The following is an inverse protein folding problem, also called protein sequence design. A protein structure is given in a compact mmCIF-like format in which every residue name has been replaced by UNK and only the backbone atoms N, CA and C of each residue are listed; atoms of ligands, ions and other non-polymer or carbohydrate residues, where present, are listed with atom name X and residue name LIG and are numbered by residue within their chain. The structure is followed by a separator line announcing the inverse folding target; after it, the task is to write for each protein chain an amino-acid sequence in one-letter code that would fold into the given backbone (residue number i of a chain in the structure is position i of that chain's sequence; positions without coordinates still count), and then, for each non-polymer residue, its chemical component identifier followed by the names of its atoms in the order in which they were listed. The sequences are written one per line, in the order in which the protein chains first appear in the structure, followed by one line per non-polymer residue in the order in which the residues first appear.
data_IF_359260903131
#
_entry.id   IF_359260903131
#
_cell.length_a   1.000
_cell.length_b   1.000
_cell.length_c   1.000
_cell.angle_alpha   90.00
_cell.angle_beta   90.00
_cell.angle_gamma   90.00
#
_symmetry.space_group_name_H-M   'P 1'
#
loop_
_entity.id
_entity.type
_entity.pdbx_description
1 polymer ?
#
# COMPACT_ATOMS: atom_id res chain seq x y z
N UNK A 1 2.78 -5.87 -21.73
CA UNK A 1 1.93 -6.96 -20.69
C UNK A 1 2.25 -6.78 -18.93
N UNK A 2 3.81 -6.43 -18.35
CA UNK A 2 4.29 -6.89 -17.25
C UNK A 2 3.95 -5.08 -16.59
N UNK A 3 3.47 -4.38 -17.20
CA UNK A 3 3.40 -3.18 -16.68
C UNK A 3 1.86 -3.18 -16.16
N UNK A 4 0.71 -3.53 -16.85
CA UNK A 4 -0.79 -4.33 -16.79
C UNK A 4 0.02 -4.68 -15.33
N UNK A 5 0.27 -6.41 -15.43
CA UNK A 5 0.07 -7.12 -14.42
C UNK A 5 0.67 -6.18 -12.47
N UNK A 6 1.90 -5.15 -12.95
CA UNK A 6 2.29 -4.52 -11.94
C UNK A 6 1.01 -4.15 -11.33
N UNK A 7 0.09 -2.77 -12.16
CA UNK A 7 -0.37 -2.19 -11.66
C UNK A 7 -2.30 -3.00 -11.42
N UNK A 8 -2.04 -4.44 -11.88
CA UNK A 8 -3.32 -5.14 -11.25
C UNK A 8 -3.16 -5.89 -9.55
N UNK A 9 -1.06 -6.21 -9.63
CA UNK A 9 -1.23 -6.28 -8.70
C UNK A 9 -1.51 -5.58 -7.29
N UNK A 10 -0.68 -4.36 -7.59
CA UNK A 10 -1.06 -3.02 -6.57
C UNK A 10 -2.35 -2.75 -6.30
N UNK A 11 -3.48 -3.12 -7.39
CA UNK A 11 -4.80 -2.53 -7.09
C UNK A 11 -4.79 -3.79 -6.08
N UNK A 12 -4.89 -5.29 -6.26
CA UNK A 12 -4.98 -5.93 -5.55
C UNK A 12 -4.82 -6.15 -3.83
N UNK A 13 -3.67 -5.69 -3.64
CA UNK A 13 -3.01 -5.70 -2.35
C UNK A 13 -3.68 -4.36 -2.15
N UNK A 14 -3.72 -3.22 -2.37
CA UNK A 14 -3.92 -1.49 -1.73
C UNK A 14 -5.50 -1.81 -1.66
N UNK A 15 -6.64 -2.47 -2.10
CA UNK A 15 -7.94 -2.34 -2.01
C UNK A 15 -8.51 -2.64 -0.59
N UNK A 16 -7.66 -4.13 -0.33
CA UNK A 16 -7.79 -4.48 1.19
C UNK A 16 -7.32 -3.30 1.77
N UNK A 17 -6.08 -3.05 2.12
CA UNK A 17 -5.71 -1.94 2.89
C UNK A 17 -6.40 -0.64 2.84
N UNK A 18 -6.79 0.14 1.69
CA UNK A 18 -7.67 0.92 1.39
C UNK A 18 -8.76 1.34 2.22
N UNK A 19 -9.78 -0.10 1.53
CA UNK A 19 -11.03 -0.40 2.72
C UNK A 19 -10.56 -0.45 4.42
N UNK A 20 -9.74 -1.31 4.65
CA UNK A 20 -9.28 -1.43 5.94
C UNK A 20 -9.24 -0.11 6.63
N UNK A 21 -8.39 1.10 6.44
CA UNK A 21 -7.81 2.60 6.43
C UNK A 21 -9.36 3.27 6.92
N UNK A 22 -10.14 3.42 5.52
CA UNK A 22 -11.64 3.99 5.63
C UNK A 22 -12.81 3.73 6.24
N UNK A 23 -12.78 2.05 6.35
CA UNK A 23 -14.25 1.51 6.84
C UNK A 23 -14.01 0.59 8.62
N UNK A 24 -12.36 0.41 8.43
CA UNK A 24 -11.87 0.02 9.86
C UNK A 24 -10.38 0.80 10.89
N UNK A 25 -10.66 2.06 10.82
CA UNK A 25 -9.68 3.08 10.86
C UNK A 25 -8.80 2.20 12.10
N UNK A 26 -9.29 1.72 13.22
CA UNK A 26 -9.36 1.61 14.50
C UNK A 26 -8.69 0.46 14.47
N UNK A 27 -8.47 -0.74 13.09
CA UNK A 27 -7.62 -1.64 13.56
C UNK A 27 -5.74 -1.23 12.83
N UNK A 28 -5.92 -0.12 12.72
CA UNK A 28 -4.49 0.45 12.12
C UNK A 28 -3.50 0.84 12.88
N UNK A 29 -3.93 1.26 14.66
CA UNK A 29 -3.19 1.55 15.41
C UNK A 29 -3.06 0.72 16.94
N UNK A 30 -2.43 0.66 18.00
CA UNK A 30 -2.75 -0.19 19.01
C UNK A 30 -4.05 0.69 19.84
N UNK A 31 -4.88 -0.16 20.80
CA UNK A 31 -6.10 0.32 21.90
C UNK A 31 -5.47 1.42 22.31
N UNK A 32 -4.14 1.00 22.80
CA UNK A 32 -3.37 1.76 24.17
C UNK A 32 -3.33 3.13 23.73
N UNK A 33 -2.59 3.20 22.11
CA UNK A 33 -2.32 4.56 21.23
C UNK A 33 -3.83 5.42 21.31
N UNK A 34 -4.99 4.72 20.86
CA UNK A 34 -6.29 5.42 20.62
C UNK A 34 -6.76 5.35 22.19
N UNK A 35 -7.13 4.83 23.32
CA UNK A 35 -7.19 5.09 24.62
C UNK A 35 -6.25 6.11 25.29
N UNK A 36 -4.68 6.42 24.93
CA UNK A 36 -4.21 7.95 25.66
C UNK A 36 -4.30 9.02 25.27
N UNK A 37 -5.48 9.18 23.63
CA UNK A 37 -5.81 10.18 23.25
C UNK A 37 -6.68 10.67 23.90
N UNK A 38 -6.80 12.02 24.60
CA UNK A 38 -7.89 12.28 25.28
C UNK A 38 -7.99 13.50 24.41
N UNK A 39 -9.59 13.56 23.40
CA UNK A 39 -9.94 14.31 22.12
C UNK A 39 -9.12 14.06 21.23
N UNK A 40 -7.73 13.35 20.96
CA UNK A 40 -7.01 13.12 19.97
C UNK A 40 -7.61 12.35 19.06
N UNK A 41 -8.31 10.56 19.84
CA UNK A 41 -8.93 10.23 19.28
C UNK A 41 -9.65 9.82 17.61
N UNK A 42 -10.23 10.88 17.80
CA UNK A 42 -11.23 11.66 16.39
C UNK A 42 -10.17 11.81 15.53
N UNK A 43 -9.02 12.49 15.96
CA UNK A 43 -7.93 13.50 14.91
C UNK A 43 -7.45 11.88 13.97
N UNK A 44 -6.74 11.25 14.74
CA UNK A 44 -6.17 10.05 14.59
C UNK A 44 -6.94 8.94 13.40
N UNK A 45 -8.03 8.80 13.94
CA UNK A 45 -9.34 8.28 13.02
C UNK A 45 -9.68 9.13 11.38
N UNK A 46 -9.41 10.51 11.38
CA UNK A 46 -9.57 10.92 10.17
C UNK A 46 -7.93 11.40 9.43
N UNK A 47 -6.82 11.25 10.19
CA UNK A 47 -6.12 11.21 9.32
C UNK A 47 -5.49 9.43 8.58
N UNK A 48 -6.61 8.80 9.28
CA UNK A 48 -5.86 7.26 8.97
C UNK A 48 -7.14 7.55 7.75
N UNK A 49 -8.17 8.05 7.53
CA UNK A 49 -9.22 7.77 6.87
C UNK A 49 -8.72 8.37 5.37
N UNK A 50 -7.74 9.54 5.73
CA UNK A 50 -7.24 10.22 4.78
C UNK A 50 -6.27 9.59 4.00
N UNK A 51 -5.79 8.76 4.80
CA UNK A 51 -4.68 7.83 4.51
C UNK A 51 -5.14 6.82 3.40
N UNK A 52 -6.23 6.26 3.96
CA UNK A 52 -7.04 5.58 3.67
C UNK A 52 -7.49 5.81 2.07
N UNK A 53 -8.03 6.96 1.85
CA UNK A 53 -8.60 7.66 0.42
C UNK A 53 -7.73 7.80 -0.26
N UNK A 54 -6.20 8.15 -0.41
CA UNK A 54 -5.34 8.21 -0.83
C UNK A 54 -4.53 6.65 -1.43
N UNK A 55 -4.62 5.58 -0.59
CA UNK A 55 -4.81 4.03 -0.97
C UNK A 55 -5.91 4.24 -2.12
N UNK A 56 -6.94 4.21 -1.88
CA UNK A 56 -8.29 4.10 -2.69
C UNK A 56 -7.82 4.85 -4.39
N UNK A 57 -7.25 5.89 -4.38
CA UNK A 57 -6.81 7.10 -5.07
C UNK A 57 -5.48 6.01 -5.88
N UNK A 58 -4.80 6.02 -4.84
CA UNK A 58 -3.74 4.76 -5.91
C UNK A 58 -4.14 3.38 -6.65
N UNK A 59 -4.89 3.08 -5.95
CA UNK A 59 -5.52 1.80 -6.66
C UNK A 59 -6.54 2.49 -8.01
N UNK A 60 -7.04 3.54 -7.89
CA UNK A 60 -7.84 3.76 -9.06
C UNK A 60 -6.72 4.15 -10.04
N UNK A 61 -6.11 4.71 -9.51
CA UNK A 61 -4.70 5.29 -10.73
C UNK A 61 -3.95 4.14 -11.23
N UNK A 62 -3.89 2.90 -10.81
CA UNK A 62 -3.25 1.46 -11.05
C UNK A 62 -4.23 0.92 -11.98
N UNK A 63 -6.06 0.64 -11.58
CA UNK A 63 -6.92 0.62 -12.65
C UNK A 63 -6.95 1.25 -13.84
N UNK A 64 -6.56 2.41 -13.87
CA UNK A 64 -6.75 3.17 -15.04
C UNK A 64 -5.35 3.19 -16.03
N UNK A 65 -4.46 2.69 -15.06
CA UNK A 65 -3.29 2.48 -15.70
C UNK A 65 -2.84 1.32 -16.30
N UNK A 66 -3.47 0.22 -15.84
CA UNK A 66 -3.76 -1.35 -16.48
C UNK A 66 -4.57 -1.09 -17.53
N UNK A 67 -6.01 -0.51 -17.60
CA UNK A 67 -6.71 -0.14 -18.86
C UNK A 67 -6.21 0.70 -19.93
N UNK A 68 -5.47 1.06 -19.46
CA UNK A 68 -4.78 2.30 -20.78
C UNK A 68 -3.80 1.56 -21.47
N UNK A 69 -4.32 1.69 -22.71
CA UNK A 69 -3.58 0.53 -24.28
C UNK A 69 -2.72 1.59 -24.16
N UNK A 70 -2.29 2.67 -24.32
CA UNK A 70 -0.80 3.13 -24.70
C UNK A 70 0.20 2.44 -23.74
N UNK A 71 1.24 2.29 -24.06
CA UNK A 71 2.32 2.10 -23.60
C UNK A 71 3.53 3.27 -23.48
N UNK A 72 4.09 3.92 -22.58
CA UNK A 72 5.23 4.35 -22.57
C UNK A 72 5.68 5.38 -21.68
N UNK A 73 6.29 6.54 -21.98
CA UNK A 73 7.32 7.08 -20.31
C UNK A 73 6.46 7.58 -19.15
N UNK A 74 5.02 8.05 -19.50
CA UNK A 74 4.12 8.35 -18.53
C UNK A 74 3.69 7.49 -17.75
N UNK A 75 3.33 6.07 -18.52
CA UNK A 75 3.13 4.85 -17.59
C UNK A 75 4.33 4.10 -17.03
N UNK A 76 5.61 4.14 -17.52
CA UNK A 76 6.26 3.98 -16.94
C UNK A 76 6.86 4.81 -15.26
N UNK A 77 6.62 6.05 -15.38
CA UNK A 77 6.86 7.21 -14.48
C UNK A 77 6.12 6.96 -13.68
N UNK A 78 4.80 6.62 -13.84
CA UNK A 78 3.50 6.64 -12.36
C UNK A 78 4.23 5.15 -11.92
N UNK A 79 4.61 3.95 -12.31
CA UNK A 79 4.73 2.63 -11.88
C UNK A 79 5.66 2.74 -11.32
N UNK A 80 6.84 3.68 -11.24
CA UNK A 80 7.84 3.85 -10.67
C UNK A 80 7.82 4.92 -9.25
N UNK A 81 7.02 5.60 -9.42
CA UNK A 81 6.04 6.51 -8.05
C UNK A 81 5.31 5.81 -7.32
N UNK A 82 4.57 4.48 -7.94
CA UNK A 82 4.23 3.78 -7.25
C UNK A 82 4.84 2.18 -6.54
N UNK A 83 5.67 2.35 -6.91
CA UNK A 83 6.84 1.47 -6.59
C UNK A 83 7.43 2.20 -5.12
N UNK A 84 7.80 3.22 -5.65
CA UNK A 84 9.12 3.76 -4.48
C UNK A 84 7.49 4.04 -3.03
N UNK A 85 6.09 3.80 -3.59
CA UNK A 85 5.64 4.18 -2.02
C UNK A 85 5.56 2.76 -1.68
N UNK A 86 5.72 1.76 -1.93
CA UNK A 86 6.03 0.19 -1.01
C UNK A 86 7.37 0.30 -0.48
N UNK A 87 8.04 0.97 -0.71
CA UNK A 87 9.04 1.27 0.59
C UNK A 87 8.33 1.45 1.89
N UNK A 88 7.93 2.59 2.10
CA UNK A 88 6.74 2.56 3.11
C UNK A 88 6.33 1.41 4.08
N UNK A 89 5.08 0.81 3.27
CA UNK A 89 4.73 -0.42 4.13
C UNK A 89 5.55 -1.14 4.33
N UNK A 90 6.25 -1.76 3.50
CA UNK A 90 7.64 -2.31 3.59
C UNK A 90 8.31 -2.28 4.73
N UNK A 91 8.37 -0.93 5.08
CA UNK A 91 9.77 -0.38 6.18
C UNK A 91 8.71 -0.66 7.51
N UNK A 92 7.06 0.06 7.34
CA UNK A 92 6.44 -0.77 8.65
C UNK A 92 6.16 -1.86 9.06
N UNK A 93 6.02 -2.92 7.85
CA UNK A 93 5.94 -4.12 8.33
C UNK A 93 6.93 -4.70 8.96
N UNK A 94 8.51 -4.24 8.62
CA UNK A 94 9.33 -5.11 9.02
C UNK A 94 9.55 -4.12 10.94
N UNK A 95 9.71 -3.08 11.54
CA UNK A 95 9.21 -2.78 12.43
C UNK A 95 8.88 -3.28 13.27
N UNK A 96 7.12 -3.62 12.53
CA UNK A 96 6.48 -4.28 13.45
C UNK A 96 6.71 -5.32 13.97
N UNK A 97 7.41 -6.21 12.55
CA UNK A 97 8.03 -7.89 13.06
C UNK A 97 9.06 -7.47 13.96
N UNK A 98 10.25 -6.49 13.93
CA UNK A 98 11.18 -6.50 14.85
C UNK A 98 11.08 -6.18 16.22
N UNK A 99 10.25 -5.16 16.68
CA UNK A 99 9.63 -4.86 17.70
C UNK A 99 8.69 -5.39 17.77
N UNK A 100 8.24 -6.79 17.63
CA UNK A 100 7.05 -6.93 17.92
C UNK A 100 5.78 -6.60 18.47
N UNK A 101 5.12 -5.16 17.38
CA UNK A 101 4.46 -4.60 17.58
C UNK A 101 3.16 -4.60 16.87
N UNK A 102 2.01 -4.83 17.69
CA UNK A 102 0.68 -5.38 17.06
C UNK A 102 0.56 -6.32 16.88
N UNK A 103 1.39 -7.64 17.40
CA UNK A 103 1.61 -8.86 16.80
C UNK A 103 0.47 -9.64 17.37
N UNK A 104 -0.49 -9.38 18.51
CA UNK A 104 -1.29 -10.17 19.05
C UNK A 104 -2.23 -8.98 19.11
N UNK A 105 -3.50 -9.79 19.30
CA UNK A 105 -4.91 -9.21 19.18
C UNK A 105 -5.51 -8.90 17.59
N UNK A 106 -6.23 -7.71 17.10
CA UNK A 106 -6.93 -7.44 16.22
C UNK A 106 -5.83 -6.88 15.01
N UNK A 107 -4.94 -6.77 15.53
CA UNK A 107 -3.97 -6.23 14.94
C UNK A 107 -2.85 -7.10 14.08
N UNK A 108 -2.88 -7.96 14.60
CA UNK A 108 -2.51 -9.30 14.32
C UNK A 108 -3.03 -10.42 13.74
N UNK A 109 -4.26 -10.45 13.68
CA UNK A 109 -5.62 -11.10 13.09
C UNK A 109 -5.19 -10.81 11.10
N UNK A 110 -4.11 -9.99 11.43
CA UNK A 110 -4.66 -9.39 9.13
C UNK A 110 -3.97 -10.49 9.01
N UNK A 111 -4.93 -10.66 7.18
CA UNK A 111 -4.08 -11.94 6.61
C UNK A 111 -2.43 -11.53 6.36
N UNK A 112 -2.33 -12.98 7.26
CA UNK A 112 -0.86 -13.67 6.90
C UNK A 112 -0.04 -12.81 7.93
N UNK A 113 -0.10 -11.54 8.57
CA UNK A 113 1.05 -10.76 9.80
C UNK A 113 1.62 -10.27 9.16
N UNK A 114 3.03 -9.74 9.82
CA UNK A 114 3.58 -8.78 9.47
C UNK A 114 5.10 -9.59 8.30
N UNK A 115 4.80 -10.49 8.29
CA UNK A 115 6.19 -11.33 7.60
C UNK A 115 5.24 -11.41 5.83
N UNK A 116 3.99 -11.63 5.93
CA UNK A 116 3.64 -11.61 4.87
C UNK A 116 3.06 -10.09 3.72
N UNK A 117 2.88 -9.23 5.13
CA UNK A 117 2.69 -7.88 4.49
C UNK A 117 4.12 -7.54 3.91
N UNK A 118 5.06 -8.14 4.12
CA UNK A 118 6.38 -7.63 4.08
C UNK A 118 6.62 -8.08 2.65
N UNK A 119 6.56 -9.25 2.50
CA UNK A 119 6.88 -9.97 1.33
C UNK A 119 5.88 -9.58 -0.02
N UNK A 120 5.19 -9.75 0.69
CA UNK A 120 3.73 -8.63 -0.42
C UNK A 120 4.07 -7.37 -0.80
N UNK A 121 4.41 -6.21 -0.11
CA UNK A 121 4.92 -5.01 -0.55
C UNK A 121 6.29 -5.28 -0.92
N UNK A 122 6.99 -6.01 -0.47
CA UNK A 122 8.38 -6.22 -1.88
C UNK A 122 8.43 -6.94 -3.25
N UNK A 123 7.19 -7.63 -3.35
CA UNK A 123 6.89 -8.04 -4.53
C UNK A 123 6.10 -6.64 -5.41
N UNK A 124 5.59 -6.68 -4.70
CA UNK A 124 4.86 -5.26 -5.83
C UNK A 124 6.04 -3.57 -5.84
N UNK A 125 7.35 -3.76 -4.76
CA UNK A 125 7.90 -2.82 -5.50
C UNK A 125 8.70 -3.52 -6.31
N UNK A 126 9.33 -4.84 -6.68
CA UNK A 126 9.81 -5.01 -7.46
C UNK A 126 9.42 -5.29 -9.09
N UNK A 127 7.70 -5.66 -8.70
CA UNK A 127 6.78 -5.77 -9.85
C UNK A 127 6.46 -4.08 -10.74
N UNK A 128 6.75 -3.20 -10.06
CA UNK A 128 6.02 -1.56 -10.41
C UNK A 128 7.61 -1.56 -11.00
N UNK A 129 8.62 -1.60 -9.67
CA UNK A 129 9.96 -0.99 -10.83
C UNK A 129 10.64 -1.73 -11.87
N UNK A 130 10.52 -2.88 -11.98
CA UNK A 130 10.53 -3.62 -13.10
C UNK A 130 10.09 -3.39 -14.15
N UNK A 131 8.11 -3.44 -14.21
CA UNK A 131 7.16 -2.50 -15.28
C UNK A 131 7.73 -0.78 -15.38
N UNK A 132 8.65 -0.51 -14.59
CA UNK A 132 8.93 1.01 -15.24
C UNK A 132 10.06 1.31 -15.80
N UNK A 133 10.69 0.82 -15.07
CA UNK A 133 11.87 0.62 -16.12
C UNK A 133 12.07 0.16 -17.31
N UNK A 134 11.21 -1.01 -17.66
CA UNK A 134 10.93 -1.64 -19.01
C UNK A 134 10.16 -0.66 -19.91
N UNK A 135 9.28 -0.11 -19.29
CA UNK A 135 8.41 0.83 -20.25
C UNK A 135 9.21 2.59 -20.55
N UNK A 136 10.20 2.66 -19.51
CA UNK A 136 11.48 3.77 -19.74
C UNK A 136 11.91 3.17 -21.34
N UNK A 137 12.42 2.13 -20.98
CA UNK A 137 14.03 1.57 -21.90
C UNK A 137 13.29 1.18 -23.58
N UNK A 138 11.86 0.84 -23.36
CA UNK A 138 11.31 0.48 -24.73
C UNK A 138 10.94 1.95 -25.92
N UNK A 139 11.27 3.02 -25.15
CA UNK A 139 11.28 4.14 -25.62
C UNK A 139 12.52 4.88 -26.22
N UNK A 140 13.14 4.32 -25.86
CA UNK A 140 14.48 4.69 -26.75
C UNK A 140 14.73 3.55 -27.54
#
# INVERSE_FOLDING_TARGET
MLARLAFLLHAAIETPAAATFLFAPHRQVSATLLASATGGGAEVVLLLQNYGGLLASSVLLSLVMAAWSSPGHLRGLVALALGSYHLFPSRRALIRQTQRIGLQGPQGRTLGGPAVHLAVHVACFVALTSAGLQELLRDE
#
